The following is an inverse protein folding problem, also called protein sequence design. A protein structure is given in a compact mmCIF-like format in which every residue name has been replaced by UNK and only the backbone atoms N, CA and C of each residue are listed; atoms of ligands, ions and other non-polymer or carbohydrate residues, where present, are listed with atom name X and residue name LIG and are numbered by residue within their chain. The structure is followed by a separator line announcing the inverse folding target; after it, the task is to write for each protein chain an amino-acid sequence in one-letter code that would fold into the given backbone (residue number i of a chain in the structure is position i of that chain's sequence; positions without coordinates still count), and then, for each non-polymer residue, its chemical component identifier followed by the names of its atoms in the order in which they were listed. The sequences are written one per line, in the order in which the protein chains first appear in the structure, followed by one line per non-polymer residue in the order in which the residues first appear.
data_IF_206279700823
#
_entry.id   IF_206279700823
#
_cell.length_a   1.000
_cell.length_b   1.000
_cell.length_c   1.000
_cell.angle_alpha   90.00
_cell.angle_beta   90.00
_cell.angle_gamma   90.00
#
_symmetry.space_group_name_H-M   'P 1'
#
loop_
_entity.id
_entity.type
_entity.pdbx_description
1 polymer ?
#
# COMPACT_ATOMS: atom_id res chain seq x y z
N UNK A 1 15.53 18.76 12.68
CA UNK A 1 14.48 17.96 12.67
C UNK A 1 14.36 16.79 13.07
N UNK A 2 13.17 16.14 13.26
CA UNK A 2 13.01 14.99 13.63
C UNK A 2 12.94 14.19 12.43
N UNK A 3 14.14 12.83 12.75
CA UNK A 3 13.87 12.34 11.87
C UNK A 3 12.93 11.35 11.29
N UNK A 4 12.29 11.00 10.26
CA UNK A 4 11.30 10.42 10.02
C UNK A 4 11.45 8.32 10.17
N UNK A 5 10.91 7.84 10.68
CA UNK A 5 10.90 6.55 11.22
C UNK A 5 10.59 5.79 10.07
N UNK A 6 12.12 5.19 9.34
CA UNK A 6 11.32 4.60 8.13
C UNK A 6 12.14 2.90 8.19
N UNK A 7 11.38 2.24 7.71
CA UNK A 7 11.65 0.34 7.81
C UNK A 7 11.49 -0.25 6.08
N UNK A 8 12.75 -0.71 5.89
CA UNK A 8 12.30 -1.58 4.45
C UNK A 8 12.08 -2.86 5.44
N UNK A 9 10.66 -3.23 4.29
CA UNK A 9 10.19 -4.72 4.16
C UNK A 9 10.53 -5.29 2.83
N UNK A 10 11.37 -6.36 2.49
CA UNK A 10 11.78 -6.65 1.52
C UNK A 10 11.14 -8.21 1.39
N UNK A 11 10.50 -8.35 0.64
CA UNK A 11 10.32 -10.07 0.14
C UNK A 11 10.73 -10.17 -1.19
N UNK A 12 11.52 -9.53 -1.46
CA UNK A 12 12.37 -9.53 -2.73
C UNK A 12 13.70 -10.85 -2.94
N UNK A 13 13.78 -11.92 -3.44
CA UNK A 13 15.07 -12.69 -3.31
C UNK A 13 16.25 -12.00 -3.94
N UNK A 14 16.50 -10.94 -4.86
CA UNK A 14 17.18 -10.63 -5.63
C UNK A 14 16.69 -8.94 -5.94
N UNK A 15 17.75 -8.28 -6.71
CA UNK A 15 17.43 -6.88 -6.99
C UNK A 15 16.69 -6.83 -8.16
N UNK A 16 17.01 -7.88 -9.07
CA UNK A 16 15.50 -7.33 -9.91
C UNK A 16 15.17 -8.90 -10.42
N UNK A 17 14.13 -8.98 -10.72
CA UNK A 17 13.12 -10.35 -10.78
C UNK A 17 12.89 -11.38 -9.48
N UNK A 18 13.21 -12.66 -9.47
CA UNK A 18 13.36 -13.16 -8.49
C UNK A 18 11.70 -13.50 -7.95
N UNK A 19 11.91 -14.68 -7.11
CA UNK A 19 10.72 -15.05 -6.33
C UNK A 19 9.88 -14.20 -5.22
N UNK A 20 9.58 -14.50 -4.56
CA UNK A 20 8.61 -14.12 -3.31
C UNK A 20 9.18 -15.30 -2.09
N UNK A 21 9.99 -14.04 -1.33
CA UNK A 21 10.37 -14.37 0.02
C UNK A 21 9.13 -14.95 0.60
N UNK A 22 9.50 -16.56 1.35
CA UNK A 22 8.45 -16.41 2.90
C UNK A 22 8.63 -15.28 3.76
N UNK A 23 9.60 -15.38 3.90
CA UNK A 23 9.57 -13.92 5.63
C UNK A 23 10.43 -12.88 4.29
N UNK A 24 9.69 -11.90 5.15
CA UNK A 24 10.38 -10.48 4.56
C UNK A 24 12.12 -10.36 5.02
N UNK A 25 12.90 -9.47 4.26
CA UNK A 25 13.97 -9.20 5.13
C UNK A 25 13.60 -7.85 5.82
N UNK A 26 13.75 -6.97 7.37
CA UNK A 26 13.57 -6.32 7.22
C UNK A 26 14.65 -5.26 7.43
N UNK A 27 14.90 -3.72 7.26
CA UNK A 27 16.45 -3.10 7.30
C UNK A 27 15.35 -1.69 7.88
N UNK A 28 16.45 -1.65 9.32
CA UNK A 28 15.71 -0.38 10.21
C UNK A 28 15.55 -0.70 11.31
N UNK A 29 15.28 0.15 12.33
CA UNK A 29 14.94 -0.26 13.84
C UNK A 29 13.83 -1.51 13.93
N UNK A 30 14.08 -2.53 14.19
CA UNK A 30 12.84 -3.17 14.29
C UNK A 30 11.84 -3.17 15.66
N UNK A 31 13.00 -2.42 16.59
CA UNK A 31 12.33 -2.01 18.03
C UNK A 31 11.22 -1.16 17.51
N UNK A 32 11.70 -0.05 16.81
CA UNK A 32 10.67 1.32 16.49
C UNK A 32 9.56 0.21 15.37
N UNK A 33 9.50 -0.94 14.76
CA UNK A 33 8.73 -1.44 13.97
C UNK A 33 7.56 -1.83 15.20
N UNK A 34 8.25 -2.90 15.82
CA UNK A 34 7.48 -3.71 16.87
C UNK A 34 6.44 -2.92 17.86
N UNK A 35 7.32 -1.41 18.10
CA UNK A 35 6.14 -0.76 18.85
C UNK A 35 5.21 0.42 18.10
N UNK A 36 5.28 0.17 16.75
CA UNK A 36 4.52 1.25 16.22
C UNK A 36 3.09 1.24 16.41
N UNK A 37 2.30 2.05 16.82
CA UNK A 37 1.06 2.29 16.71
C UNK A 37 -0.02 2.60 15.63
N UNK A 38 0.91 3.25 14.65
CA UNK A 38 0.64 3.75 13.56
C UNK A 38 1.62 3.23 12.22
N UNK A 39 1.12 2.35 11.24
CA UNK A 39 1.95 2.61 10.28
C UNK A 39 1.51 3.19 8.98
N UNK A 40 2.67 3.44 8.40
CA UNK A 40 2.08 3.73 6.60
C UNK A 40 3.00 3.29 5.98
N UNK A 41 2.40 1.65 5.33
CA UNK A 41 3.13 1.01 4.35
C UNK A 41 2.25 1.89 2.94
N UNK A 42 4.14 2.21 2.18
CA UNK A 42 4.30 2.67 0.74
C UNK A 42 4.50 1.06 -0.30
N UNK A 43 3.84 0.72 -1.06
CA UNK A 43 3.80 0.10 -2.15
C UNK A 43 4.10 0.14 -3.31
N UNK A 44 4.94 0.09 -3.96
CA UNK A 44 5.47 0.72 -5.37
C UNK A 44 4.64 0.29 -6.57
N UNK A 45 4.57 0.20 -7.56
CA UNK A 45 4.26 -0.40 -9.17
C UNK A 45 5.21 -1.55 -9.40
N UNK A 46 4.35 -2.24 -10.85
CA UNK A 46 4.80 -2.95 -11.16
C UNK A 46 6.22 -2.93 -12.11
N UNK A 47 7.08 -3.48 -12.53
CA UNK A 47 8.50 -2.99 -13.50
C UNK A 47 9.48 -2.17 -12.66
N UNK A 48 8.92 -2.02 -11.07
CA UNK A 48 10.47 -1.46 -10.44
C UNK A 48 11.34 -2.33 -9.86
N UNK A 49 12.28 -2.29 -10.15
CA UNK A 49 13.55 -3.34 -9.77
C UNK A 49 13.56 -2.45 -8.07
N UNK A 50 14.89 -2.90 -7.56
CA UNK A 50 15.16 -2.30 -5.72
C UNK A 50 15.26 -1.05 -5.69
N UNK A 51 15.76 -0.86 -6.57
CA UNK A 51 16.59 0.89 -7.02
C UNK A 51 15.51 2.10 -6.99
N UNK A 52 14.22 1.42 -8.37
CA UNK A 52 13.37 2.12 -8.80
C UNK A 52 12.56 2.43 -7.67
N UNK A 53 12.42 1.22 -6.81
CA UNK A 53 11.79 1.17 -5.70
C UNK A 53 11.70 2.58 -4.28
N UNK A 54 13.40 1.81 -3.96
CA UNK A 54 13.98 2.87 -3.58
C UNK A 54 13.92 4.46 -3.71
N UNK A 55 13.97 5.20 -4.97
CA UNK A 55 13.78 6.21 -6.01
C UNK A 55 12.65 6.28 -5.87
N UNK A 56 11.26 5.80 -6.21
CA UNK A 56 9.61 6.10 -6.01
C UNK A 56 9.66 6.64 -4.41
N UNK A 57 10.29 5.96 -3.38
CA UNK A 57 9.59 5.86 -1.99
C UNK A 57 10.80 7.69 -1.27
N UNK A 58 11.64 7.78 -1.69
CA UNK A 58 12.30 8.67 -2.12
C UNK A 58 11.72 9.81 -2.18
N UNK A 59 10.58 9.92 -3.65
CA UNK A 59 10.64 10.70 -3.71
C UNK A 59 9.28 11.14 -3.16
N UNK A 60 8.44 10.18 -2.78
CA UNK A 60 7.45 10.43 -1.76
C UNK A 60 7.49 11.07 -0.79
N UNK A 61 8.76 10.92 -0.13
CA UNK A 61 9.33 11.89 1.48
C UNK A 61 9.68 12.76 0.82
N UNK A 62 10.31 13.41 0.06
CA UNK A 62 10.67 14.30 -0.63
C UNK A 62 9.07 15.72 -0.74
N UNK A 63 8.29 14.91 -1.44
CA UNK A 63 6.93 15.90 -1.81
C UNK A 63 6.42 16.17 -0.51
N UNK A 64 6.27 15.66 0.39
CA UNK A 64 5.50 15.36 1.91
C UNK A 64 6.61 16.09 3.03
N UNK A 65 7.81 16.14 2.72
CA UNK A 65 8.44 17.22 3.59
C UNK A 65 8.12 18.59 3.02
N UNK A 66 8.05 18.77 1.56
CA UNK A 66 7.72 19.80 0.59
C UNK A 66 6.72 20.67 1.07
N UNK A 67 5.31 19.79 1.88
CA UNK A 67 4.08 20.23 1.77
C UNK A 67 4.44 20.77 3.41
N UNK A 68 5.09 20.26 4.09
CA UNK A 68 5.34 20.60 5.90
C UNK A 68 6.06 21.62 6.01
N UNK A 69 5.19 22.60 5.78
CA UNK A 69 5.44 23.73 6.67
C UNK A 69 6.49 23.92 8.06
N UNK A 70 5.99 22.91 9.33
CA UNK A 70 5.81 22.59 10.37
C UNK A 70 6.70 21.85 10.73
N UNK A 71 7.22 21.31 10.01
CA UNK A 71 8.20 19.96 10.35
C UNK A 71 7.55 18.71 11.00
N UNK A 72 6.38 18.52 11.07
CA UNK A 72 5.67 17.62 11.89
C UNK A 72 5.44 15.77 10.72
N UNK A 73 5.73 16.17 9.69
CA UNK A 73 5.45 14.99 8.67
C UNK A 73 6.03 13.95 9.30
N UNK A 74 5.43 12.77 9.71
CA UNK A 74 5.65 11.43 9.96
C UNK A 74 6.02 11.28 12.00
N UNK A 75 5.25 12.54 12.37
CA UNK A 75 5.36 12.77 14.02
C UNK A 75 4.30 11.42 14.06
N UNK A 76 4.75 10.90 14.77
CA UNK A 76 3.05 9.01 15.50
C UNK A 76 3.58 7.74 14.38
N UNK A 77 3.89 8.64 13.51
CA UNK A 77 3.72 7.25 12.33
C UNK A 77 5.39 6.83 12.05
N UNK A 78 5.26 5.50 11.52
CA UNK A 78 6.29 4.74 11.53
C UNK A 78 5.73 4.34 10.02
N UNK A 79 6.75 4.84 8.63
CA UNK A 79 6.87 4.38 7.17
C UNK A 79 7.55 3.22 7.15
N UNK A 80 6.44 2.10 6.62
CA UNK A 80 7.05 0.85 6.08
C UNK A 80 7.32 0.69 4.94
N UNK A 81 8.63 1.03 4.11
CA UNK A 81 8.65 0.65 2.48
C UNK A 81 8.37 -0.45 2.07
N UNK A 82 7.46 -1.31 1.63
CA UNK A 82 7.32 -2.68 0.85
C UNK A 82 8.11 -2.94 -0.47
N UNK A 83 9.12 -3.58 -0.30
CA UNK A 83 10.04 -4.02 -1.73
C UNK A 83 9.13 -5.56 -2.10
N UNK A 84 8.63 -5.31 -3.06
CA UNK A 84 8.14 -6.82 -3.50
C UNK A 84 8.67 -7.40 -5.17
N UNK A 85 8.90 -8.24 -5.45
CA UNK A 85 9.56 -8.81 -6.66
C UNK A 85 8.46 -8.50 -7.86
N UNK A 86 8.14 -6.92 -8.09
CA UNK A 86 7.48 -6.68 -9.10
C UNK A 86 7.75 -6.69 -10.67
N UNK A 87 9.08 -6.60 -10.98
CA UNK A 87 9.92 -6.67 -12.20
C UNK A 87 9.86 -7.23 -12.87
N UNK A 88 10.31 -7.54 -14.08
CA UNK A 88 10.72 -8.45 -14.75
C UNK A 88 12.16 -8.21 -15.50
N UNK A 89 12.87 -9.09 -15.33
CA UNK A 89 14.57 -8.97 -15.98
C UNK A 89 14.44 -8.57 -17.63
N UNK A 90 13.65 -8.36 -18.33
CA UNK A 90 13.23 -8.21 -19.62
C UNK A 90 12.71 -6.84 -20.01
N UNK A 91 12.70 -5.50 -19.28
CA UNK A 91 12.82 -4.31 -20.30
C UNK A 91 11.23 -4.07 -21.13
N UNK A 92 11.23 -3.86 -22.55
CA UNK A 92 10.29 -4.26 -23.22
C UNK A 92 9.69 -5.01 -23.74
N UNK A 93 10.28 -6.34 -23.28
CA UNK A 93 9.49 -7.46 -23.18
C UNK A 93 8.53 -7.97 -21.74
N UNK A 94 8.27 -6.62 -21.18
CA UNK A 94 7.90 -6.82 -19.36
C UNK A 94 6.37 -6.91 -19.52
N UNK A 95 5.67 -6.23 -20.64
CA UNK A 95 4.20 -6.92 -20.88
C UNK A 95 3.89 -8.29 -20.98
N UNK A 96 4.82 -8.92 -21.43
CA UNK A 96 4.70 -10.92 -21.56
C UNK A 96 4.60 -11.39 -20.15
N UNK A 97 5.56 -10.57 -18.82
CA UNK A 97 5.87 -10.87 -17.83
C UNK A 97 4.54 -10.57 -16.82
N UNK A 98 3.59 -9.38 -17.34
CA UNK A 98 2.89 -8.50 -16.49
C UNK A 98 1.80 -9.88 -15.50
N UNK A 99 1.47 -10.82 -16.19
CA UNK A 99 1.08 -12.46 -15.69
C UNK A 99 1.48 -12.51 -14.48
N UNK A 100 2.52 -12.97 -14.53
CA UNK A 100 3.64 -13.62 -13.94
C UNK A 100 3.50 -12.77 -12.64
N UNK A 101 3.64 -11.16 -12.75
CA UNK A 101 3.93 -10.26 -12.12
C UNK A 101 2.10 -10.32 -10.86
N UNK A 102 0.87 -10.71 -11.04
CA UNK A 102 -0.18 -10.44 -10.83
C UNK A 102 0.06 -11.42 -9.54
N UNK A 103 0.51 -12.95 -10.03
CA UNK A 103 0.81 -14.16 -9.07
C UNK A 103 1.78 -13.52 -8.03
N UNK A 104 3.16 -12.98 -8.28
CA UNK A 104 3.80 -12.67 -7.20
C UNK A 104 2.76 -11.00 -6.36
N UNK A 105 2.11 -10.53 -7.12
CA UNK A 105 1.21 -9.38 -6.15
C UNK A 105 0.75 -10.32 -4.90
N UNK A 106 0.03 -11.49 -5.65
CA UNK A 106 -1.21 -12.03 -4.53
C UNK A 106 -0.12 -12.98 -3.43
N UNK A 107 1.10 -13.54 -3.84
CA UNK A 107 1.74 -14.29 -3.14
C UNK A 107 2.64 -13.29 -2.02
N UNK A 108 2.81 -12.20 -2.50
CA UNK A 108 3.54 -11.29 -1.63
C UNK A 108 1.96 -10.90 -0.16
N UNK A 109 1.13 -10.37 -1.00
CA UNK A 109 -0.11 -9.87 0.17
C UNK A 109 -0.34 -11.16 0.84
N UNK A 110 -0.33 -12.65 -0.01
CA UNK A 110 -0.85 -13.44 1.60
C UNK A 110 0.57 -13.26 2.30
N UNK A 111 1.58 -13.17 2.19
CA UNK A 111 2.37 -13.14 3.44
C UNK A 111 3.12 -11.88 3.97
N UNK A 112 2.40 -10.84 3.25
CA UNK A 112 2.17 -9.51 4.08
C UNK A 112 1.02 -9.62 5.36
N UNK A 113 0.47 -10.33 4.96
CA UNK A 113 -0.89 -10.58 5.41
C UNK A 113 -0.35 -11.47 7.06
N UNK A 114 -0.17 -12.40 6.70
CA UNK A 114 0.47 -13.37 7.81
C UNK A 114 1.20 -12.73 8.97
N UNK A 115 2.61 -12.20 8.26
CA UNK A 115 3.75 -11.11 8.56
C UNK A 115 2.73 -10.24 9.61
N UNK A 116 1.70 -9.30 9.19
CA UNK A 116 0.99 -8.18 10.00
C UNK A 116 0.51 -8.94 11.16
N UNK A 117 -0.78 -10.24 10.70
CA UNK A 117 -1.03 -11.18 11.13
C UNK A 117 -0.41 -11.44 12.57
N UNK A 118 0.76 -12.14 12.66
CA UNK A 118 1.75 -12.03 13.53
C UNK A 118 2.47 -11.45 14.46
N UNK A 119 2.83 -10.27 13.45
CA UNK A 119 3.74 -9.20 14.60
C UNK A 119 2.53 -7.93 15.38
N UNK A 120 1.62 -7.39 14.64
CA UNK A 120 0.80 -6.68 15.40
C UNK A 120 -0.23 -6.85 15.85
N UNK A 121 -0.84 -6.30 16.98
CA UNK A 121 -2.69 -6.57 17.00
C UNK A 121 -3.65 -5.54 16.75
N UNK A 122 -4.83 -5.90 17.13
CA UNK A 122 -6.07 -4.80 16.33
C UNK A 122 -5.82 -3.17 16.41
N UNK A 123 -5.29 -3.30 17.73
CA UNK A 123 -4.95 -1.51 18.05
C UNK A 123 -4.15 -1.15 17.03
N UNK A 124 -3.12 -1.93 16.43
CA UNK A 124 -2.39 -0.96 15.59
C UNK A 124 -2.98 -0.87 14.41
N UNK A 125 -2.72 0.67 14.05
CA UNK A 125 -3.42 1.43 12.70
C UNK A 125 -2.72 1.12 11.31
N UNK A 126 -3.22 1.07 10.45
CA UNK A 126 -2.60 0.37 8.83
C UNK A 126 -2.69 1.72 7.99
N UNK A 127 -2.27 2.35 7.48
CA UNK A 127 -2.35 3.25 6.53
C UNK A 127 -1.54 2.84 5.22
N UNK A 128 -2.22 2.76 4.05
CA UNK A 128 -1.78 2.22 2.58
C UNK A 128 -1.74 3.47 1.52
N UNK A 129 -0.37 3.69 1.01
CA UNK A 129 0.08 4.46 -0.05
C UNK A 129 0.01 3.04 -0.90
N UNK A 130 -0.33 2.96 -2.19
CA UNK A 130 -0.23 1.87 -3.23
C UNK A 130 -0.24 2.86 -4.23
N UNK A 131 0.93 1.96 -5.48
CA UNK A 131 1.05 2.94 -6.60
C UNK A 131 1.08 1.46 -7.87
N UNK A 132 -0.06 1.84 -8.74
CA UNK A 132 -0.23 1.00 -9.88
C UNK A 132 -0.24 -0.56 -9.78
N UNK A 133 0.01 -1.62 -9.77
CA UNK A 133 -0.38 -3.00 -9.86
C UNK A 133 0.30 -3.24 -7.65
N UNK A 134 0.90 -2.38 -7.18
CA UNK A 134 1.14 -2.33 -5.53
C UNK A 134 -0.51 -2.39 -5.36
N UNK A 135 -1.29 -0.98 -6.01
CA UNK A 135 -2.99 -1.53 -5.45
C UNK A 135 -3.40 -2.75 -5.54
N UNK A 136 -3.54 -3.33 -6.47
CA UNK A 136 -3.50 -4.66 -6.71
C UNK A 136 -3.39 -5.32 -5.51
N UNK A 137 -2.01 -5.45 -5.12
CA UNK A 137 -1.53 -6.05 -4.32
C UNK A 137 -1.99 -5.69 -2.93
N UNK A 138 -2.08 -4.12 -2.24
CA UNK A 138 -2.75 -3.52 -1.34
C UNK A 138 -4.27 -4.55 -1.34
N UNK A 139 -5.11 -4.58 -2.41
CA UNK A 139 -6.31 -5.25 -2.49
C UNK A 139 -6.17 -6.64 -1.90
N UNK A 140 -5.65 -7.29 -2.23
CA UNK A 140 -5.51 -8.72 -2.12
C UNK A 140 -4.72 -8.87 -0.85
N UNK A 141 -4.07 -7.87 0.13
CA UNK A 141 -4.17 -7.99 1.17
C UNK A 141 -4.80 -7.42 1.79
N UNK A 142 -5.99 -6.97 1.77
CA UNK A 142 -7.33 -7.21 2.80
C UNK A 142 -8.05 -8.20 2.56
N UNK A 143 -7.91 -8.88 0.92
CA UNK A 143 -8.70 -10.21 1.35
C UNK A 143 -7.87 -10.99 2.00
N UNK A 144 -6.76 -11.48 1.70
CA UNK A 144 -5.65 -11.99 2.69
C UNK A 144 -6.27 -12.24 4.23
N UNK A 145 -5.92 -10.50 5.01
CA UNK A 145 -6.66 -10.09 6.46
C UNK A 145 -7.72 -10.72 6.74
N UNK A 146 -9.09 -10.47 5.76
CA UNK A 146 -10.31 -10.70 6.09
C UNK A 146 -10.43 -12.06 5.88
N UNK A 147 -9.80 -13.42 5.85
CA UNK A 147 -9.69 -15.01 6.37
C UNK A 147 -8.77 -15.07 7.37
N UNK A 148 -7.89 -13.80 8.30
CA UNK A 148 -7.35 -14.00 9.57
C UNK A 148 -8.17 -13.70 10.62
N UNK A 149 -8.03 -14.99 11.81
CA UNK A 149 -9.10 -14.39 13.48
C UNK A 149 -8.58 -13.54 13.69
N UNK A 150 -7.09 -12.79 13.98
CA UNK A 150 -7.04 -11.86 14.33
C UNK A 150 -5.73 -11.12 13.45
N UNK A 151 -6.44 -10.12 13.16
CA UNK A 151 -5.96 -9.41 11.85
C UNK A 151 -5.59 -7.75 12.72
N UNK A 152 -4.72 -7.03 12.38
CA UNK A 152 -4.91 -5.30 12.73
C UNK A 152 -5.71 -4.47 11.32
N UNK A 153 -5.69 -3.39 11.77
CA UNK A 153 -6.72 -3.05 11.03
C UNK A 153 -6.33 -2.34 9.87
N UNK A 154 -7.00 -2.03 8.92
CA UNK A 154 -6.36 -1.26 7.44
C UNK A 154 -7.47 -0.03 7.59
N UNK A 155 -6.68 0.90 8.85
CA UNK A 155 -7.62 2.20 8.52
C UNK A 155 -7.76 3.45 7.23
N UNK A 156 -7.10 3.07 6.06
CA UNK A 156 -7.04 4.02 4.93
C UNK A 156 -5.79 3.71 3.74
N UNK A 157 -6.96 3.57 3.01
CA UNK A 157 -6.09 3.49 1.49
C UNK A 157 -6.06 4.04 0.81
N UNK A 158 -4.77 4.51 0.29
CA UNK A 158 -4.48 5.55 -1.27
C UNK A 158 -4.14 4.89 -2.27
N UNK A 159 -4.49 4.58 -3.23
CA UNK A 159 -4.59 4.10 -4.73
C UNK A 159 -3.78 5.38 -5.57
N UNK A 160 -2.79 5.28 -6.33
CA UNK A 160 -2.23 5.78 -6.91
C UNK A 160 -2.41 5.73 -8.39
N UNK A 161 -3.05 5.85 -9.70
CA UNK A 161 -2.69 4.93 -10.48
C UNK A 161 -3.02 3.94 -10.84
N UNK A 162 -4.05 3.80 -10.07
CA UNK A 162 -4.54 2.19 -9.94
C UNK A 162 -4.01 0.95 -10.85
N UNK A 163 -3.66 0.06 -11.05
CA UNK A 163 -3.87 -0.72 -11.75
C UNK A 163 -4.55 -2.16 -11.73
N UNK A 164 -5.97 -1.76 -11.05
CA UNK A 164 -7.02 -2.70 -10.25
C UNK A 164 -8.07 -2.59 -11.39
N UNK A 165 -8.50 -4.06 -11.79
CA UNK A 165 -9.66 -4.14 -12.65
C UNK A 165 -11.06 -3.31 -11.49
N UNK A 166 -11.71 -2.29 -11.92
CA UNK A 166 -13.15 -1.40 -11.06
C UNK A 166 -14.11 -2.84 -10.98
N UNK A 167 -14.01 -3.63 -12.21
CA UNK A 167 -14.93 -5.07 -11.77
C UNK A 167 -14.98 -5.76 -10.70
N UNK A 168 -13.18 -5.70 -9.77
CA UNK A 168 -13.24 -6.86 -8.89
C UNK A 168 -13.58 -5.87 -7.63
N UNK A 169 -14.39 -4.70 -7.79
CA UNK A 169 -14.89 -4.24 -6.19
C UNK A 169 -16.01 -3.91 -6.65
N UNK A 170 -16.75 -4.12 -7.59
CA UNK A 170 -18.41 -3.97 -7.69
C UNK A 170 -19.41 -4.60 -7.30
N UNK A 171 -20.44 -4.75 -6.82
CA UNK A 171 -21.27 -5.30 -5.58
C UNK A 171 -22.17 -6.44 -6.38
N UNK A 172 -22.12 -6.10 -7.83
CA UNK A 172 -23.08 -7.27 -8.13
C UNK A 172 -22.85 -8.97 -8.81
N UNK A 173 -21.57 -8.93 -9.16
CA UNK A 173 -21.66 -10.37 -9.86
C UNK A 173 -20.98 -11.23 -8.55
N UNK A 174 -21.08 -12.35 -8.82
CA UNK A 174 -20.06 -13.51 -7.28
C UNK A 174 -19.00 -14.19 -7.92
N UNK A 175 -18.19 -13.27 -9.08
CA UNK A 175 -16.69 -13.49 -9.54
C UNK A 175 -15.80 -12.48 -8.91
N UNK A 176 -16.66 -11.40 -8.15
CA UNK A 176 -15.89 -9.95 -7.77
C UNK A 176 -15.67 -10.20 -6.35
N UNK A 177 -14.68 -11.32 -6.26
CA UNK A 177 -13.30 -11.74 -4.78
C UNK A 177 -12.89 -10.69 -3.98
N UNK A 178 -13.03 -9.60 -4.46
CA UNK A 178 -12.24 -7.98 -3.77
C UNK A 178 -13.50 -7.22 -2.87
N UNK A 179 -14.10 -7.33 -3.45
CA UNK A 179 -15.32 -6.43 -2.95
C UNK A 179 -15.64 -6.47 -1.40
N UNK A 180 -15.98 -7.86 -0.85
CA UNK A 180 -16.45 -8.45 0.34
C UNK A 180 -15.31 -8.07 1.41
N UNK A 181 -13.89 -8.52 0.84
CA UNK A 181 -12.86 -7.61 1.79
C UNK A 181 -12.24 -6.44 2.06
N UNK A 182 -12.59 -5.90 0.84
CA UNK A 182 -12.73 -4.55 0.71
C UNK A 182 -13.57 -3.72 1.88
N UNK A 183 -15.22 -4.18 1.80
CA UNK A 183 -16.07 -4.03 2.38
C UNK A 183 -15.88 -4.21 4.16
N UNK A 184 -15.36 -5.36 4.62
CA UNK A 184 -14.81 -5.58 5.82
C UNK A 184 -13.92 -5.35 6.11
N UNK A 185 -12.59 -5.34 6.04
CA UNK A 185 -11.30 -5.00 6.63
C UNK A 185 -10.63 -3.48 6.46
N UNK A 186 -11.29 -2.42 5.67
CA UNK A 186 -11.11 -1.11 5.19
C UNK A 186 -12.04 -0.49 6.26
N UNK A 187 -11.25 0.37 6.90
CA UNK A 187 -12.73 0.93 8.35
C UNK A 187 -12.98 2.32 7.81
N UNK A 188 -12.10 3.12 7.74
CA UNK A 188 -12.42 4.51 7.02
C UNK A 188 -12.52 4.94 5.26
N UNK A 189 -11.55 3.63 4.71
CA UNK A 189 -12.42 4.01 3.20
C UNK A 189 -11.21 3.97 2.31
N UNK A 190 -11.66 4.22 1.24
CA UNK A 190 -9.95 4.31 0.25
C UNK A 190 -10.28 5.56 -0.50
N UNK A 191 -9.43 6.14 -1.38
CA UNK A 191 -9.08 7.11 -2.08
C UNK A 191 -8.31 7.17 -3.36
N UNK A 192 -8.86 7.38 -4.66
CA UNK A 192 -8.19 6.84 -5.61
C UNK A 192 -7.89 7.70 -6.75
N UNK A 193 -6.49 8.30 -6.81
CA UNK A 193 -5.98 9.21 -7.71
C UNK A 193 -6.47 8.53 -9.10
N UNK A 194 -6.55 9.18 -9.81
CA UNK A 194 -6.80 8.63 -11.59
C UNK A 194 -6.51 9.72 -12.08
N UNK A 195 -6.24 9.63 -13.91
CA UNK A 195 -5.66 10.63 -14.66
C UNK A 195 -6.09 9.70 -16.36
N UNK A 196 -6.84 10.54 -16.82
CA UNK A 196 -7.02 10.07 -18.44
C UNK A 196 -5.71 9.98 -18.82
N UNK A 197 -4.87 10.85 -18.97
CA UNK A 197 -3.34 10.87 -19.52
C UNK A 197 -2.80 10.03 -19.38
N UNK A 198 -3.06 8.82 -18.60
CA UNK A 198 -2.38 7.48 -18.45
C UNK A 198 -2.65 6.36 -19.42
N UNK A 199 -1.80 6.58 -20.11
CA UNK A 199 -1.49 5.90 -21.47
C UNK A 199 -1.37 4.56 -21.10
N UNK A 200 -0.52 3.78 -20.00
CA UNK A 200 0.00 2.79 -19.41
C UNK A 200 -1.36 1.84 -19.20
N UNK A 201 -2.26 3.03 -18.40
CA UNK A 201 -3.42 2.17 -18.18
C UNK A 201 -4.78 2.42 -18.73
N UNK A 202 -4.63 3.37 -19.96
CA UNK A 202 -5.43 3.67 -20.69
C UNK A 202 -5.22 2.22 -22.08
N UNK A 203 -4.31 1.96 -22.39
CA UNK A 203 -3.50 0.88 -23.27
C UNK A 203 -2.84 -0.90 -23.07
N UNK A 204 -1.96 -0.38 -21.76
CA UNK A 204 -1.42 -1.58 -21.62
C UNK A 204 -1.67 -2.28 -20.94
N UNK A 205 -2.21 -2.31 -19.68
CA UNK A 205 -3.42 -2.41 -18.80
C UNK A 205 -4.28 -3.19 -18.99
N UNK A 206 -5.63 -3.22 -20.06
CA UNK A 206 -6.31 -4.12 -20.39
C UNK A 206 -5.73 -4.91 -21.42
N UNK A 207 -4.67 -5.09 -22.36
CA UNK A 207 -4.54 -6.06 -22.83
C UNK A 207 -3.65 -6.55 -22.27
N UNK A 208 -2.99 -6.37 -21.10
CA UNK A 208 -2.18 -7.39 -20.03
C UNK A 208 -3.58 -8.01 -19.27
N UNK A 209 -4.31 -7.69 -18.79
CA UNK A 209 -5.25 -8.10 -17.87
C UNK A 209 -6.13 -9.37 -19.19
N UNK A 210 -6.29 -9.07 -20.41
CA UNK A 210 -7.10 -10.03 -20.77
C UNK A 210 -6.42 -11.00 -21.09
N UNK A 211 -4.85 -10.55 -21.08
CA UNK A 211 -3.80 -12.20 -21.07
C UNK A 211 -4.01 -13.17 -20.20
N UNK A 212 -3.90 -12.25 -18.75
CA UNK A 212 -4.01 -13.45 -17.36
C UNK A 212 -4.81 -14.39 -17.40
N UNK A 213 -4.13 -15.06 -16.82
CA UNK A 213 -5.09 -16.58 -16.32
C UNK A 213 -5.70 -16.24 -15.32
N UNK A 214 -7.17 -17.17 -15.37
CA UNK A 214 -8.35 -16.62 -14.62
C UNK A 214 -9.11 -15.81 -14.47
N UNK A 215 -9.68 -14.95 -13.41
CA UNK A 215 -10.82 -14.26 -13.69
C UNK A 215 -10.78 -12.84 -14.06
N UNK A 216 -9.55 -11.99 -14.24
CA UNK A 216 -8.71 -10.60 -15.01
C UNK A 216 -9.66 -10.15 -15.42
N UNK A 217 -10.75 -11.00 -16.34
CA UNK A 217 -11.54 -9.85 -17.43
C UNK A 217 -10.96 -9.54 -18.21
N UNK A 218 -11.66 -8.89 -19.76
CA UNK A 218 -10.98 -9.26 -21.50
C UNK A 218 -11.45 -7.29 -21.04
N UNK A 219 -10.17 -6.82 -21.36
CA UNK A 219 -10.31 -5.48 -21.48
C UNK A 219 -11.02 -4.41 -20.41
N UNK A 220 -10.42 -4.40 -18.93
CA UNK A 220 -10.89 -3.95 -18.09
C UNK A 220 -10.44 -2.46 -17.75
N UNK A 221 -11.55 -1.61 -17.07
CA UNK A 221 -11.07 -0.64 -16.81
C UNK A 221 -10.60 -0.28 -15.76
N UNK A 222 -9.41 0.35 -15.52
CA UNK A 222 -8.25 0.33 -14.78
C UNK A 222 -9.18 1.61 -13.42
N UNK A 223 -8.99 1.17 -12.22
CA UNK A 223 -9.74 1.82 -11.22
C UNK A 223 -8.60 3.46 -11.18
N UNK A 224 -7.25 3.34 -11.80
CA UNK A 224 -6.88 4.49 -12.09
C UNK A 224 -6.28 5.21 -13.17
N UNK A 225 -7.39 5.03 -14.53
CA UNK A 225 -7.23 5.64 -15.94
C UNK A 225 -8.39 6.49 -15.37
N UNK A 226 -9.72 6.48 -15.45
CA UNK A 226 -10.81 7.68 -15.33
C UNK A 226 -12.04 7.40 -13.80
N UNK A 227 -12.23 8.62 -13.99
CA UNK A 227 -13.32 8.23 -12.81
C UNK A 227 -14.28 7.28 -12.77
N UNK A 228 -14.70 6.57 -12.34
CA UNK A 228 -15.80 5.51 -11.95
C UNK A 228 -16.82 6.35 -11.61
N UNK A 229 -17.46 6.05 -12.19
CA UNK A 229 -19.51 6.89 -11.84
C UNK A 229 -20.32 6.02 -12.02
N UNK A 230 -20.47 4.24 -12.09
CA UNK A 230 -21.10 3.67 -12.23
C UNK A 230 -21.88 3.70 -10.61
N UNK A 231 -23.29 3.17 -10.48
CA UNK A 231 -23.89 3.22 -9.20
C UNK A 231 -23.19 1.83 -8.53
N UNK A 232 -22.56 1.20 -8.92
CA UNK A 232 -21.76 0.07 -8.19
C UNK A 232 -20.58 0.09 -7.36
N UNK A 233 -19.98 1.28 -7.61
CA UNK A 233 -18.59 2.08 -7.21
C UNK A 233 -18.70 1.64 -5.68
N UNK A 234 -17.97 1.91 -4.82
CA UNK A 234 -18.21 1.19 -3.13
C UNK A 234 -18.25 2.60 -2.70
N UNK A 235 -18.60 2.53 -1.90
CA UNK A 235 -19.31 3.89 -1.09
C UNK A 235 -18.87 4.56 -0.23
N UNK A 236 -17.13 3.72 0.46
CA UNK A 236 -16.41 4.54 0.86
C UNK A 236 -15.12 4.84 -0.06
N UNK A 237 -15.09 4.62 -1.31
CA UNK A 237 -14.38 4.82 -2.44
C UNK A 237 -14.08 6.56 -2.81
N UNK A 238 -13.49 7.41 -2.19
CA UNK A 238 -13.52 8.72 -2.59
C UNK A 238 -12.23 8.71 -3.95
N UNK A 239 -12.89 9.84 -4.96
CA UNK A 239 -11.62 9.45 -6.44
C UNK A 239 -11.73 10.91 -7.03
N UNK A 240 -10.58 11.52 -7.09
CA UNK A 240 -9.50 12.82 -7.35
C UNK A 240 -9.25 12.38 -8.76
N UNK A 241 -8.67 13.19 -9.82
CA UNK A 241 -8.65 13.35 -10.89
C UNK A 241 -6.87 14.48 -10.47
N UNK A 242 -6.03 13.57 -10.88
CA UNK A 242 -4.70 14.07 -11.20
C UNK A 242 -3.84 14.40 -12.50
N UNK A 243 -4.90 15.65 -13.00
CA UNK A 243 -4.98 15.55 -14.59
C UNK A 243 -3.58 15.82 -14.72
N UNK A 244 -3.27 15.16 -16.37
CA UNK A 244 -1.95 15.50 -16.50
C UNK A 244 -0.70 14.29 -16.24
N UNK A 245 -1.15 13.56 -15.09
CA UNK A 245 -0.25 12.45 -14.94
C UNK A 245 -0.10 11.66 -15.94
N UNK A 246 0.85 11.05 -16.09
CA UNK A 246 1.46 10.26 -16.66
C UNK A 246 1.27 8.96 -15.73
N UNK A 247 1.69 7.72 -15.85
CA UNK A 247 2.06 6.67 -14.95
C UNK A 247 2.92 6.87 -13.82
N UNK A 248 4.10 7.15 -14.06
CA UNK A 248 5.05 7.65 -13.71
C UNK A 248 5.66 8.62 -12.82
N UNK A 249 4.12 9.74 -12.72
CA UNK A 249 4.09 10.72 -12.38
C UNK A 249 3.52 11.29 -10.71
N UNK A 250 3.38 10.20 -9.72
CA UNK A 250 3.09 10.36 -8.58
C UNK A 250 4.01 10.21 -8.07
N UNK A 251 4.87 9.61 -7.67
CA UNK A 251 5.96 9.51 -6.82
C UNK A 251 6.74 10.53 -6.58
N UNK A 252 7.33 11.31 -7.68
CA UNK A 252 7.89 12.33 -7.49
C UNK A 252 9.38 12.20 -7.59
N UNK A 253 9.98 11.43 -8.07
CA UNK A 253 11.19 10.75 -8.34
C UNK A 253 11.67 11.86 -9.54
N UNK A 254 10.88 11.96 -10.71
CA UNK A 254 10.68 12.53 -11.40
C UNK A 254 11.11 13.72 -11.32
N UNK A 255 13.02 15.04 -12.44
CA UNK A 255 12.84 15.83 -11.82
C UNK A 255 11.85 16.84 -13.12
N UNK A 256 11.32 16.01 -13.59
CA UNK A 256 10.80 17.39 -15.03
C UNK A 256 9.76 18.10 -14.05
N UNK A 257 9.30 19.27 -14.94
CA UNK A 257 8.26 20.22 -13.62
C UNK A 257 7.21 19.99 -14.38
N UNK A 258 6.22 19.41 -14.54
CA UNK A 258 5.55 18.78 -14.92
C UNK A 258 5.09 17.31 -14.47
N UNK A 259 5.88 16.51 -14.36
CA UNK A 259 5.80 15.14 -13.20
C UNK A 259 5.99 15.31 -11.76
N UNK A 260 6.70 16.69 -11.32
CA UNK A 260 7.24 16.99 -10.02
C UNK A 260 5.63 17.99 -9.55
N UNK A 261 4.91 18.71 -10.64
CA UNK A 261 3.72 19.47 -10.41
C UNK A 261 2.51 18.40 -9.67
N UNK A 262 2.65 16.83 -10.54
CA UNK A 262 1.46 15.95 -10.55
C UNK A 262 1.85 15.05 -9.64
N UNK A 263 3.39 15.10 -8.83
CA UNK A 263 3.91 14.33 -7.68
C UNK A 263 3.17 15.24 -6.29
N UNK A 264 3.19 16.36 -6.63
CA UNK A 264 3.13 17.76 -5.74
C UNK A 264 1.49 17.69 -5.33
N UNK A 265 0.34 17.53 -6.46
CA UNK A 265 -0.85 17.03 -6.22
C UNK A 265 -1.16 15.92 -5.20
N UNK A 266 -0.52 14.78 -6.17
CA UNK A 266 -0.60 13.71 -5.56
C UNK A 266 -0.51 13.69 -3.82
N UNK A 267 1.20 14.37 -3.46
CA UNK A 267 1.52 13.75 -2.01
C UNK A 267 0.40 15.14 -1.25
N UNK A 268 0.13 16.03 -1.63
CA UNK A 268 -1.22 16.81 -1.39
C UNK A 268 -2.53 15.98 -0.96
N UNK A 269 -3.08 15.32 -1.85
CA UNK A 269 -3.97 14.51 -2.03
C UNK A 269 -3.65 13.59 -0.87
N UNK A 270 -2.50 12.69 -1.34
CA UNK A 270 -2.24 11.70 -0.06
C UNK A 270 -2.22 12.83 1.33
N UNK A 271 -1.95 13.69 1.69
CA UNK A 271 -1.58 14.33 3.03
C UNK A 271 -2.93 14.55 3.38
N UNK A 272 -3.85 15.21 2.95
CA UNK A 272 -5.08 15.17 3.35
C UNK A 272 -6.13 14.09 3.91
N UNK A 273 -5.95 13.24 2.98
CA UNK A 273 -7.04 11.99 2.79
C UNK A 273 -6.38 11.43 4.17
N UNK A 274 -4.88 11.22 4.12
CA UNK A 274 -4.24 10.42 5.44
C UNK A 274 -4.18 10.87 6.90
N UNK A 275 -4.53 12.36 6.46
CA UNK A 275 -4.77 13.28 7.75
C UNK A 275 -3.30 13.70 7.85
N UNK A 276 -2.05 13.22 7.48
CA UNK A 276 -0.84 13.46 8.24
C UNK A 276 -0.78 14.83 8.82
N UNK A 277 -0.14 15.59 9.78
CA UNK A 277 -0.08 16.73 10.73
C UNK A 277 0.31 17.95 9.29
N UNK A 278 -1.02 18.86 9.88
CA UNK A 278 -0.66 20.14 8.92
C UNK A 278 -0.43 21.53 9.93
N UNK A 279 -0.35 22.26 8.98
CA UNK A 279 -0.32 23.46 10.38
C UNK A 279 -1.94 24.00 10.70
N UNK A 280 -1.57 23.81 12.35
CA UNK A 280 -2.92 23.77 13.22
C UNK A 280 -3.73 22.89 13.82
N UNK A 281 -3.30 21.53 13.37
CA UNK A 281 -3.83 20.20 14.28
C UNK A 281 -3.30 20.33 15.29
N UNK A 282 -3.99 20.77 16.16
CA UNK A 282 -3.63 20.09 17.68
C UNK A 282 -3.47 18.42 17.63
N UNK A 283 -2.45 18.29 18.25
CA UNK A 283 -1.84 16.86 18.68
C UNK A 283 -2.74 16.44 19.99
N UNK A 284 -3.65 16.09 19.75
CA UNK A 284 -4.69 15.34 20.90
C UNK A 284 -3.56 14.07 21.39
N UNK A 285 -2.65 14.41 22.25
CA UNK A 285 -1.96 13.56 23.00
C UNK A 285 -2.77 12.52 23.31
N UNK A 286 -2.65 11.34 23.03
CA UNK A 286 -3.08 10.11 23.28
C UNK A 286 -3.04 9.46 24.77
N UNK A 287 -1.92 10.47 25.24
CA UNK A 287 -1.68 10.03 26.60
C UNK A 287 -2.55 10.78 27.90
N UNK A 288 -3.83 11.31 27.59
CA UNK A 288 -4.70 11.59 28.29
C UNK A 288 -5.84 11.12 28.41
N UNK A 289 -6.37 10.03 27.82
CA UNK A 289 -7.60 9.06 27.89
C UNK A 289 -6.99 7.67 28.45
N UNK A 290 -5.93 7.33 29.05
CA UNK A 290 -5.33 5.89 29.55
C UNK A 290 -5.35 6.21 30.88
N UNK A 291 -5.65 7.25 31.87
CA UNK A 291 -6.08 6.66 33.16
C UNK A 291 -7.49 6.38 33.70
N UNK A 292 -8.33 5.39 32.66
CA UNK A 292 -9.51 4.53 33.43
C UNK A 292 -9.40 3.32 33.46
N UNK A 293 -9.09 2.61 34.65
CA UNK A 293 -8.72 1.61 35.06
C UNK A 293 -9.41 0.07 34.36
N UNK A 294 -8.97 -0.51 33.60
CA UNK A 294 -9.63 -1.87 33.43
C UNK A 294 -8.62 -2.86 33.90
N UNK A 295 -8.97 -3.60 34.74
CA UNK A 295 -8.64 -5.13 35.38
C UNK A 295 -8.82 -6.30 34.20
N UNK A 296 -7.68 -6.64 33.50
CA UNK A 296 -7.86 -7.32 32.44
C UNK A 296 -6.27 -7.60 31.62
N UNK A 297 -5.66 -7.03 32.15
CA UNK A 297 -4.09 -6.93 31.44
C UNK A 297 -3.18 -8.30 31.50
N UNK A 298 -3.59 -9.45 31.62
CA UNK A 298 -2.62 -10.47 31.85
C UNK A 298 -2.83 -11.51 30.58
N UNK A 299 -3.15 -11.24 29.47
CA UNK A 299 -3.38 -12.35 28.13
C UNK A 299 -2.12 -11.94 27.32
N UNK A 300 -1.43 -11.17 27.32
CA UNK A 300 -0.84 -10.66 26.22
C UNK A 300 1.09 -11.20 26.14
N UNK A 301 1.00 -11.59 27.58
CA UNK A 301 2.67 -12.13 27.86
C UNK A 301 2.70 -13.58 27.46
N UNK A 302 1.79 -14.07 27.69
CA UNK A 302 1.55 -15.89 27.16
C UNK A 302 1.94 -16.21 25.94
N UNK A 303 0.79 -14.98 25.11
CA UNK A 303 1.35 -15.37 23.83
C UNK A 303 2.89 -15.18 23.71
N UNK A 304 3.71 -14.08 23.69
CA UNK A 304 5.43 -13.30 23.52
C UNK A 304 5.93 -14.74 24.06
N UNK A 305 5.68 -15.48 25.12
CA UNK A 305 6.68 -16.57 25.22
C UNK A 305 6.45 -18.05 24.79
N UNK A 306 5.27 -17.64 23.82
CA UNK A 306 4.99 -19.30 22.93
C UNK A 306 5.60 -18.87 21.81
N UNK A 307 5.51 -17.44 20.82
CA UNK A 307 6.11 -17.22 19.86
C UNK A 307 7.79 -17.36 20.18
N UNK A 308 8.57 -16.98 21.37
CA UNK A 308 9.99 -16.97 21.45
C UNK A 308 10.32 -18.44 21.50
N UNK A 309 10.17 -19.60 21.90
CA UNK A 309 10.23 -20.94 22.03
C UNK A 309 10.19 -21.27 20.44
N UNK A 310 9.52 -20.73 19.56
CA UNK A 310 8.93 -21.60 18.22
C UNK A 310 9.90 -21.14 17.06
N UNK A 311 10.93 -20.39 17.01
CA UNK A 311 11.91 -19.36 15.93
C UNK A 311 12.98 -20.41 16.66
N UNK A 312 13.81 -21.20 15.16
CA UNK A 312 14.84 -21.95 14.78
C UNK A 312 16.23 -21.00 15.25
N UNK A 313 17.08 -20.92 16.14
CA UNK A 313 18.04 -20.55 15.75
C UNK A 313 18.59 -20.67 14.28
N UNK A 314 18.30 -19.82 13.05
CA UNK A 314 19.41 -20.38 11.96
C UNK A 314 20.14 -18.84 11.82
N UNK A 315 21.59 -19.21 12.28
CA UNK A 315 22.79 -18.31 12.39
C UNK A 315 23.17 -18.40 11.23
#
# INVERSE_FOLDING_TARGET
MQEIRRIMLSYREAEVGGEVRMYPRITGDVHTLNNAQHLVVLIHGYNNDAQAAKDAYEGFHARQRELDVNARYGIGRTFVELYWPGDAAWGFASFLFYMGSIGRAIKTAGRLADYLALNFGEQVRIDIVAHSMGCRLATELLRALASKSFAPEITRIVFMAGALPTFMLERRTPARRLRGPFDKVLRDGAHSLYSTSDRVLALAFPAGQSLAPGEEGFLPVALGHERWVDATEPVHLSQQGNDDAGHGDYWGWNSRPRSLACARNAAQSVRGYLQFPSAGSRIVNARSMVESEIPGARVCDAKREIIARNIPDYA
#
